data_IF_888551626076
#
_entry.id   IF_888551626076
#
_cell.length_a   1.000
_cell.length_b   1.000
_cell.length_c   1.000
_cell.angle_alpha   90.00
_cell.angle_beta   90.00
_cell.angle_gamma   90.00
#
_symmetry.space_group_name_H-M   'P 1'
#
loop_
_entity.id
_entity.type
_entity.pdbx_description
1 polymer ?
#
# COMPACT_ATOMS: atom_id res chain seq x y z
N UNK A 1 -20.38 -1.86 -1.44
CA UNK A 1 -19.71 -3.00 -1.44
C UNK A 1 -18.81 -3.80 -1.81
N UNK A 2 -18.39 -3.30 -2.86
CA UNK A 2 -17.16 -3.80 -3.74
C UNK A 2 -16.18 -3.34 -3.84
N UNK A 3 -16.40 -1.87 -3.36
CA UNK A 3 -14.91 -0.80 -3.70
C UNK A 3 -14.76 -1.11 -2.29
N UNK A 4 -15.41 -0.84 -1.00
CA UNK A 4 -14.85 -1.26 0.03
C UNK A 4 -13.92 -2.83 0.24
N UNK A 5 -14.23 -3.59 -0.28
CA UNK A 5 -13.66 -5.31 -0.60
C UNK A 5 -12.62 -4.80 -1.99
N UNK A 6 -12.31 -4.32 -2.48
CA UNK A 6 -11.35 -3.44 -3.34
C UNK A 6 -10.44 -3.13 -2.80
N UNK A 7 -10.40 -2.28 -1.74
CA UNK A 7 -9.90 -1.15 -1.35
C UNK A 7 -8.88 -2.27 0.25
N UNK A 8 -9.78 -3.34 0.61
CA UNK A 8 -9.54 -3.93 1.74
C UNK A 8 -8.38 -4.98 0.78
N UNK A 9 -8.68 -5.36 -0.13
CA UNK A 9 -7.15 -6.28 -0.67
C UNK A 9 -6.38 -5.66 -0.89
N UNK A 10 -6.18 -4.49 -1.91
CA UNK A 10 -5.00 -3.48 -1.66
C UNK A 10 -4.22 -3.54 -0.32
N UNK A 11 -5.12 -2.82 0.19
CA UNK A 11 -4.49 -2.33 1.41
C UNK A 11 -3.59 -3.67 2.32
N UNK A 12 -4.07 -5.04 2.26
CA UNK A 12 -4.07 -6.28 2.94
C UNK A 12 -2.09 -6.21 2.06
N UNK A 13 -2.48 -6.61 0.89
CA UNK A 13 -1.27 -6.46 0.16
C UNK A 13 -0.12 -5.74 0.38
N UNK A 14 -0.37 -4.66 0.27
CA UNK A 14 0.62 -3.97 0.72
C UNK A 14 1.29 -3.80 2.16
N UNK A 15 0.34 -3.92 3.31
CA UNK A 15 0.29 -4.21 4.52
C UNK A 15 1.76 -5.63 4.86
N UNK A 16 1.43 -6.90 3.79
CA UNK A 16 1.93 -7.64 3.96
C UNK A 16 3.25 -7.93 3.31
N UNK A 17 3.39 -6.98 2.75
CA UNK A 17 5.00 -6.97 1.78
C UNK A 17 5.51 -5.33 2.95
N UNK A 18 4.75 -5.00 3.30
CA UNK A 18 5.81 -3.73 3.87
C UNK A 18 6.36 -5.01 5.44
N UNK A 19 5.57 -5.72 5.67
CA UNK A 19 5.78 -6.54 7.20
C UNK A 19 6.62 -7.45 6.91
N UNK A 20 6.85 -7.98 5.51
CA UNK A 20 7.85 -8.82 4.93
C UNK A 20 9.40 -8.23 5.00
N UNK A 21 9.32 -6.93 4.83
CA UNK A 21 10.13 -6.61 4.78
C UNK A 21 10.62 -5.93 6.59
N UNK A 22 9.95 -6.40 7.34
CA UNK A 22 10.89 -5.98 8.73
C UNK A 22 10.60 -4.33 9.36
N UNK A 23 9.64 -3.40 8.37
CA UNK A 23 10.34 -2.24 8.54
C UNK A 23 8.56 -1.89 9.10
N UNK A 24 8.88 -0.49 9.92
CA UNK A 24 7.59 -0.18 10.56
C UNK A 24 7.15 0.48 9.67
N UNK A 25 5.45 1.39 9.98
CA UNK A 25 4.93 2.04 9.09
C UNK A 25 5.83 3.39 8.83
N UNK A 26 6.33 3.88 9.73
CA UNK A 26 6.75 5.55 9.87
C UNK A 26 8.19 5.36 9.25
N UNK A 27 9.17 4.51 9.63
CA UNK A 27 10.05 4.18 8.66
C UNK A 27 9.65 3.74 7.20
N UNK A 28 9.10 3.27 6.62
CA UNK A 28 8.45 2.95 5.13
C UNK A 28 7.90 4.30 4.44
N UNK A 29 7.31 4.84 5.67
CA UNK A 29 6.65 6.27 5.01
C UNK A 29 7.77 7.30 4.84
N UNK A 30 8.40 7.57 5.37
CA UNK A 30 9.50 7.94 5.45
C UNK A 30 10.68 7.83 3.87
N UNK A 31 10.75 6.62 3.87
CA UNK A 31 12.17 5.81 2.99
C UNK A 31 10.73 6.60 1.51
N UNK A 32 9.24 6.61 1.59
CA UNK A 32 8.73 6.75 0.15
C UNK A 32 8.58 8.87 0.20
N UNK A 33 8.89 8.93 1.23
CA UNK A 33 8.73 10.63 1.78
C UNK A 33 6.93 10.62 1.63
N UNK A 34 6.28 10.25 2.36
CA UNK A 34 4.70 10.06 2.83
C UNK A 34 4.74 10.19 4.00
N UNK A 35 4.03 11.04 4.04
CA UNK A 35 3.27 11.32 5.94
C UNK A 35 3.02 9.82 6.64
N UNK A 36 3.51 9.39 7.21
CA UNK A 36 2.75 8.18 8.17
C UNK A 36 1.39 7.98 8.62
N UNK A 37 0.95 9.54 8.91
CA UNK A 37 -0.78 9.09 8.92
C UNK A 37 -1.42 8.73 7.59
N UNK A 38 -1.01 9.29 6.55
CA UNK A 38 -1.60 9.22 5.24
C UNK A 38 -1.56 7.33 5.13
N UNK A 39 0.04 7.00 5.13
CA UNK A 39 0.35 5.76 4.98
C UNK A 39 -0.52 4.80 5.66
N UNK A 40 -0.68 5.51 6.97
CA UNK A 40 -1.67 4.35 8.10
C UNK A 40 -2.75 4.19 7.47
N UNK A 41 -3.51 5.52 6.71
CA UNK A 41 -4.73 5.32 6.05
C UNK A 41 -5.19 4.57 4.95
N UNK A 42 -3.95 4.30 3.83
CA UNK A 42 -3.78 3.54 3.40
C UNK A 42 -3.45 1.84 3.49
N UNK A 43 -3.10 1.32 4.76
CA UNK A 43 -2.58 -0.06 4.99
C UNK A 43 -4.03 -0.33 5.79
N UNK A 44 -5.23 0.32 5.81
CA UNK A 44 -6.14 0.07 6.69
C UNK A 44 -7.55 0.04 5.14
N UNK A 45 -7.07 0.80 4.46
CA UNK A 45 -8.24 0.57 2.91
C UNK A 45 -8.95 2.07 3.53
N UNK A 46 -9.05 2.84 4.50
CA UNK A 46 -9.42 3.92 4.51
C UNK A 46 -9.77 5.50 3.59
N UNK A 47 -8.87 5.16 2.52
CA UNK A 47 -8.76 6.06 1.59
C UNK A 47 -8.41 5.51 -0.01
N UNK A 48 -8.99 5.54 -0.78
CA UNK A 48 -8.73 5.51 -2.37
C UNK A 48 -7.32 5.94 -2.58
N UNK A 49 -6.76 4.76 -3.40
CA UNK A 49 -4.98 4.81 -3.57
C UNK A 49 -5.17 5.93 -5.38
N UNK A 50 -4.46 6.83 -5.14
CA UNK A 50 -4.47 7.40 -6.58
C UNK A 50 -3.25 6.34 -7.73
N UNK A 51 -3.12 6.19 -8.69
CA UNK A 51 -2.54 5.64 -9.77
C UNK A 51 -0.94 6.19 -9.41
N UNK A 52 -0.58 7.20 -8.94
CA UNK A 52 0.50 7.96 -8.57
C UNK A 52 1.47 7.57 -7.03
N UNK A 53 0.49 7.29 -6.23
CA UNK A 53 0.33 6.76 -5.10
C UNK A 53 0.56 5.75 -4.91
N UNK A 54 0.19 4.76 -5.58
CA UNK A 54 0.50 3.31 -5.82
C UNK A 54 1.92 3.17 -6.66
N UNK A 55 2.07 3.58 -7.78
CA UNK A 55 3.62 3.34 -8.51
C UNK A 55 4.90 3.48 -7.15
N UNK A 56 3.91 4.83 -6.26
CA UNK A 56 5.44 5.32 -5.36
C UNK A 56 5.54 4.42 -4.04
N UNK A 57 4.38 3.61 -3.99
CA UNK A 57 4.21 2.59 -3.01
C UNK A 57 4.97 1.09 -3.37
N UNK A 58 4.35 1.11 -4.33
CA UNK A 58 5.31 -0.24 -5.12
C UNK A 58 6.64 -0.34 -5.01
N UNK A 59 7.15 0.96 -5.59
CA UNK A 59 8.92 1.10 -5.92
C UNK A 59 9.65 1.40 -4.61
N UNK A 60 8.79 1.71 -3.88
CA UNK A 60 9.09 1.75 -2.07
C UNK A 60 9.34 0.17 -1.00
N UNK A 61 8.30 -0.66 -2.02
CA UNK A 61 8.04 -2.00 -1.55
C UNK A 61 8.55 -2.82 -2.45
N UNK A 62 9.71 -2.05 -2.99
CA UNK A 62 10.52 -3.52 -3.88
C UNK A 62 9.79 -4.14 -5.40
N UNK A 63 8.41 -3.56 -5.54
CA UNK A 63 7.80 -4.43 -6.79
C UNK A 63 7.14 -3.42 -7.54
N UNK A 64 6.04 -4.07 -8.77
CA UNK A 64 5.58 -2.63 -9.52
C UNK A 64 3.90 -2.90 -9.16
N UNK A 65 3.16 -1.89 -9.69
CA UNK A 65 1.82 -1.67 -9.12
C UNK A 65 1.07 -2.53 -9.90
N UNK A 66 1.19 -3.30 -11.02
CA UNK A 66 0.78 -4.47 -11.52
C UNK A 66 0.95 -5.87 -10.81
N UNK A 67 1.95 -5.84 -9.87
CA UNK A 67 2.50 -7.15 -9.01
C UNK A 67 1.20 -6.68 -7.65
N UNK A 68 0.96 -5.67 -7.16
CA UNK A 68 0.11 -5.28 -6.23
C UNK A 68 -1.19 -5.36 -6.84
N UNK A 69 -1.90 -5.33 -7.93
CA UNK A 69 -3.13 -5.07 -7.95
C UNK A 69 -3.30 -7.04 -8.42
N UNK A 70 -2.50 -7.66 -8.99
CA UNK A 70 -2.59 -9.18 -9.16
C UNK A 70 -2.36 -9.68 -7.80
N UNK A 71 -1.71 -9.54 -6.74
CA UNK A 71 -1.58 -10.02 -5.79
C UNK A 71 -3.15 -9.54 -5.00
N UNK A 72 -3.90 -8.06 -5.14
CA UNK A 72 -4.73 -7.85 -3.99
C UNK A 72 -5.89 -8.80 -5.13
N UNK A 73 -5.77 -9.13 -5.91
CA UNK A 73 -6.57 -9.94 -7.44
C UNK A 73 -7.37 -8.64 -7.79
N UNK A 74 -7.16 -7.77 -7.92
CA UNK A 74 -8.10 -6.73 -8.73
C UNK A 74 -8.14 -6.19 -9.90
#
# INVERSE_FOLDING_TARGET
MDEVKTLARLSKAILQLRTAMGVSQESFADSISMHRAQYSKIERGEINVTILTLRRIAKGLGTTAADLLDQAKI
#
